data_IF_562949953606
#
_entry.id   IF_562949953606
#
_cell.length_a   1.000
_cell.length_b   1.000
_cell.length_c   1.000
_cell.angle_alpha   90.00
_cell.angle_beta   90.00
_cell.angle_gamma   90.00
#
_symmetry.space_group_name_H-M   'P 1'
#
loop_
_entity.id
_entity.type
_entity.pdbx_description
1 polymer ?
#
# COMPACT_ATOMS: atom_id res chain seq x y z
N UNK A 1 6.12 91.94 -15.04
CA UNK A 1 5.98 90.57 -15.52
C UNK A 1 4.93 89.98 -16.13
N UNK A 2 5.78 89.74 -17.49
CA UNK A 2 4.92 89.53 -19.23
C UNK A 2 5.00 88.09 -18.77
N UNK A 3 4.27 87.24 -19.08
CA UNK A 3 3.94 86.28 -19.07
C UNK A 3 3.70 86.19 -20.80
N UNK A 4 4.28 85.38 -21.70
CA UNK A 4 4.47 85.07 -22.71
C UNK A 4 3.13 84.45 -23.38
N UNK A 5 2.26 84.83 -23.92
CA UNK A 5 1.03 84.14 -24.30
C UNK A 5 1.49 83.03 -25.19
N UNK A 6 0.50 81.98 -25.71
CA UNK A 6 0.62 81.65 -27.54
C UNK A 6 1.46 79.84 -27.00
N UNK A 7 1.37 79.24 -26.95
CA UNK A 7 1.14 77.90 -27.40
C UNK A 7 0.58 78.17 -28.98
N UNK A 8 1.32 77.89 -29.75
CA UNK A 8 0.64 77.55 -31.29
C UNK A 8 1.40 76.29 -31.23
N UNK A 9 0.44 74.85 -31.06
CA UNK A 9 0.28 73.82 -31.96
C UNK A 9 0.02 73.95 -33.35
N UNK A 10 0.43 73.72 -34.68
CA UNK A 10 0.32 73.71 -35.79
C UNK A 10 -0.84 72.32 -35.80
N UNK A 11 -2.14 73.19 -36.67
CA UNK A 11 -3.18 72.23 -36.96
C UNK A 11 -2.31 71.07 -37.34
N UNK A 12 -2.52 69.61 -36.57
CA UNK A 12 -2.38 68.12 -37.11
C UNK A 12 -2.41 67.80 -38.55
N UNK A 13 -1.46 67.36 -39.61
CA UNK A 13 -1.68 67.40 -40.63
C UNK A 13 -2.89 65.93 -41.05
N UNK A 14 -2.78 65.97 -41.91
CA UNK A 14 -4.21 64.85 -42.25
C UNK A 14 -3.42 63.42 -42.43
N UNK A 15 -2.43 63.42 -42.70
CA UNK A 15 -1.51 62.43 -42.71
C UNK A 15 -0.84 61.87 -41.18
N UNK A 16 -0.92 62.82 -40.26
CA UNK A 16 -0.57 62.23 -38.84
C UNK A 16 -1.96 61.76 -37.95
N UNK A 17 -3.23 62.60 -38.66
CA UNK A 17 -4.31 62.24 -38.01
C UNK A 17 -4.72 60.69 -38.30
N UNK A 18 -3.99 60.54 -39.67
CA UNK A 18 -4.73 58.93 -40.25
C UNK A 18 -3.89 58.09 -39.64
N UNK A 19 -2.45 58.34 -39.04
CA UNK A 19 -1.52 57.70 -38.57
C UNK A 19 -1.83 57.39 -36.78
N UNK A 20 -2.32 58.67 -36.22
CA UNK A 20 -3.00 58.68 -35.15
C UNK A 20 -4.32 57.63 -34.98
N UNK A 21 -5.12 57.52 -36.21
CA UNK A 21 -6.13 56.57 -35.73
C UNK A 21 -5.81 55.27 -36.09
N UNK A 22 -4.92 55.00 -36.77
CA UNK A 22 -4.29 53.62 -37.03
C UNK A 22 -3.24 52.92 -35.81
N UNK A 23 -2.75 53.73 -35.10
CA UNK A 23 -2.25 53.01 -34.11
C UNK A 23 -3.27 53.10 -32.94
N UNK A 24 -4.38 54.30 -32.87
CA UNK A 24 -5.30 53.84 -31.75
C UNK A 24 -6.89 52.61 -32.49
N UNK A 25 -6.51 52.65 -33.40
CA UNK A 25 -7.49 51.22 -34.21
C UNK A 25 -6.03 50.00 -33.43
N UNK A 26 -5.29 50.41 -33.89
CA UNK A 26 -4.08 48.71 -33.27
C UNK A 26 -3.98 48.71 -32.01
N UNK A 27 -4.11 49.84 -31.14
CA UNK A 27 -4.34 49.64 -29.35
C UNK A 27 -5.94 49.11 -28.97
N UNK A 28 -6.94 49.64 -29.61
CA UNK A 28 -8.02 48.83 -29.20
C UNK A 28 -8.21 46.99 -29.77
N UNK A 29 -7.50 46.66 -31.05
CA UNK A 29 -7.57 45.11 -30.69
C UNK A 29 -6.68 44.87 -29.71
N UNK A 30 -5.17 45.28 -29.34
CA UNK A 30 -4.37 44.70 -28.70
C UNK A 30 -5.00 44.59 -27.43
N UNK A 31 -5.88 46.05 -26.78
CA UNK A 31 -6.15 46.16 -25.47
C UNK A 31 -7.31 45.70 -25.41
N UNK A 32 -8.22 45.11 -26.56
CA UNK A 32 -9.65 44.14 -26.36
C UNK A 32 -9.33 43.06 -27.25
N UNK A 33 -8.71 41.82 -25.99
CA UNK A 33 -8.83 40.31 -26.81
C UNK A 33 -10.79 39.80 -27.25
N UNK A 34 -10.54 40.02 -28.13
CA UNK A 34 -11.45 39.25 -28.52
C UNK A 34 -12.41 38.15 -27.41
N UNK A 35 -13.51 38.28 -26.98
CA UNK A 35 -13.89 37.16 -26.09
C UNK A 35 -14.06 36.01 -26.52
N UNK A 36 -12.83 35.37 -26.37
CA UNK A 36 -13.27 33.83 -26.71
C UNK A 36 -13.91 33.83 -25.54
N UNK A 37 -15.17 33.16 -25.91
CA UNK A 37 -16.46 33.11 -24.98
C UNK A 37 -16.08 31.06 -25.03
N UNK A 38 -14.87 30.77 -24.26
CA UNK A 38 -13.85 29.49 -24.49
C UNK A 38 -15.37 28.24 -23.47
N UNK A 39 -15.60 27.46 -24.31
CA UNK A 39 -16.25 26.21 -24.06
C UNK A 39 -17.83 26.27 -23.87
N UNK A 40 -18.55 25.56 -25.61
CA UNK A 40 -19.98 25.39 -25.37
C UNK A 40 -20.08 24.30 -23.78
N UNK A 41 -21.09 25.26 -23.24
CA UNK A 41 -21.04 25.27 -21.91
C UNK A 41 -21.16 23.59 -20.96
N UNK A 42 -19.75 23.12 -20.35
CA UNK A 42 -19.90 22.43 -19.65
C UNK A 42 -20.72 21.90 -18.58
N UNK A 43 -20.48 20.51 -18.58
CA UNK A 43 -21.96 20.33 -17.06
C UNK A 43 -22.09 21.42 -16.24
N UNK A 44 -21.07 22.32 -15.61
CA UNK A 44 -21.27 22.99 -15.00
C UNK A 44 -22.37 24.70 -14.92
N UNK A 45 -22.77 24.11 -16.42
CA UNK A 45 -23.40 25.18 -16.85
C UNK A 45 -25.25 24.99 -16.48
N UNK A 46 -25.51 23.81 -16.57
CA UNK A 46 -26.77 23.29 -16.14
C UNK A 46 -27.03 23.20 -14.90
N UNK A 47 -25.92 23.02 -13.68
CA UNK A 47 -25.60 23.00 -12.46
C UNK A 47 -26.19 23.95 -11.70
N UNK A 48 -25.05 25.77 -12.51
CA UNK A 48 -25.69 26.57 -12.00
C UNK A 48 -27.38 27.27 -12.09
N UNK A 49 -27.61 26.65 -13.78
CA UNK A 49 -28.79 27.05 -13.68
C UNK A 49 -29.99 26.36 -12.81
N UNK A 50 -29.94 25.33 -12.73
CA UNK A 50 -30.50 24.57 -11.87
C UNK A 50 -30.24 25.21 -9.78
N UNK A 51 -29.20 25.44 -9.77
CA UNK A 51 -29.39 26.14 -8.31
C UNK A 51 -29.81 27.32 -8.28
N UNK A 52 -29.90 28.00 -9.89
CA UNK A 52 -30.53 29.42 -9.58
C UNK A 52 -32.06 29.24 -9.37
N UNK A 53 -32.47 28.45 -10.73
CA UNK A 53 -34.09 27.77 -10.13
C UNK A 53 -34.52 27.34 -9.31
N UNK A 54 -33.55 26.64 -8.05
CA UNK A 54 -33.86 26.14 -6.90
C UNK A 54 -34.36 27.24 -5.82
N UNK A 55 -33.49 27.89 -6.02
CA UNK A 55 -33.90 29.43 -4.83
C UNK A 55 -35.61 29.76 -5.19
N UNK A 56 -36.10 29.61 -6.29
CA UNK A 56 -37.47 30.02 -6.36
C UNK A 56 -38.61 28.88 -5.87
N UNK A 57 -37.96 27.87 -5.48
CA UNK A 57 -39.33 26.49 -5.00
C UNK A 57 -38.55 26.13 -4.06
N UNK A 58 -39.63 25.54 -3.06
CA UNK A 58 -39.31 25.08 -1.76
C UNK A 58 -38.78 23.30 -1.73
N UNK A 59 -37.83 23.38 -0.70
CA UNK A 59 -37.60 21.87 -1.31
C UNK A 59 -38.04 20.68 -1.43
N UNK A 60 -39.05 20.85 -0.87
CA UNK A 60 -40.56 20.05 -1.14
C UNK A 60 -41.11 19.62 -2.78
N UNK A 61 -41.29 21.16 -3.35
CA UNK A 61 -41.66 21.27 -4.56
C UNK A 61 -40.67 20.54 -5.97
N UNK A 62 -39.26 20.90 -5.40
CA UNK A 62 -37.71 20.36 -6.07
C UNK A 62 -38.32 18.54 -6.07
N UNK A 63 -38.42 18.58 -4.82
CA UNK A 63 -38.40 16.30 -4.83
C UNK A 63 -40.11 16.58 -5.74
N UNK A 64 -41.09 16.84 -5.87
CA UNK A 64 -41.67 16.41 -6.33
C UNK A 64 -41.86 16.18 -8.08
N UNK A 65 -40.92 17.53 -8.28
CA UNK A 65 -40.72 17.66 -9.87
C UNK A 65 -40.19 16.98 -10.27
N UNK A 66 -38.57 16.48 -9.62
CA UNK A 66 -37.59 15.57 -9.68
C UNK A 66 -38.33 13.95 -9.52
N UNK A 67 -39.45 13.83 -8.72
CA UNK A 67 -39.95 12.28 -8.75
C UNK A 67 -40.63 12.31 -10.11
N UNK A 68 -40.74 13.07 -11.05
CA UNK A 68 -41.23 12.96 -12.90
C UNK A 68 -40.22 12.59 -13.30
N UNK A 69 -39.07 12.69 -13.59
CA UNK A 69 -37.93 12.35 -13.86
C UNK A 69 -37.83 11.05 -14.29
N UNK A 70 -37.94 10.67 -15.65
CA UNK A 70 -38.30 9.17 -16.00
C UNK A 70 -36.90 8.00 -16.54
N UNK A 71 -35.82 8.92 -16.49
CA UNK A 71 -34.04 8.74 -16.72
C UNK A 71 -33.57 7.89 -15.99
N UNK A 72 -33.35 6.55 -16.44
CA UNK A 72 -32.58 5.72 -15.31
C UNK A 72 -31.22 6.20 -15.09
N UNK A 73 -30.46 7.17 -15.97
CA UNK A 73 -29.09 7.09 -15.23
C UNK A 73 -28.96 8.18 -14.71
N UNK A 74 -30.02 9.12 -14.78
CA UNK A 74 -30.03 10.03 -13.58
C UNK A 74 -30.33 9.71 -12.09
N UNK A 75 -30.80 8.54 -11.88
CA UNK A 75 -31.24 8.03 -10.83
C UNK A 75 -30.21 7.08 -10.25
N UNK A 76 -29.67 6.54 -11.29
CA UNK A 76 -28.05 5.64 -11.35
C UNK A 76 -27.24 6.55 -10.33
N UNK A 77 -26.86 7.64 -11.02
CA UNK A 77 -26.19 8.79 -10.71
C UNK A 77 -26.22 9.00 -9.25
N UNK A 78 -27.44 9.02 -9.02
CA UNK A 78 -27.80 9.79 -7.64
C UNK A 78 -27.51 8.53 -6.42
N UNK A 79 -27.79 7.48 -6.90
CA UNK A 79 -27.68 5.99 -5.94
C UNK A 79 -26.06 6.42 -5.61
N UNK A 80 -25.72 5.94 -6.54
CA UNK A 80 -23.79 6.14 -6.54
C UNK A 80 -23.21 7.12 -5.47
N UNK A 81 -24.03 8.75 -5.89
CA UNK A 81 -23.47 10.19 -5.18
C UNK A 81 -24.10 9.51 -3.51
N UNK A 82 -25.59 8.66 -3.19
CA UNK A 82 -25.53 8.36 -2.08
C UNK A 82 -25.14 7.50 -1.52
N UNK A 83 -24.40 6.44 -1.95
CA UNK A 83 -23.54 4.93 -1.84
C UNK A 83 -22.54 5.19 -1.01
N UNK A 84 -21.43 6.42 -1.72
CA UNK A 84 -20.44 7.34 -1.44
C UNK A 84 -20.43 8.04 0.12
N UNK A 85 -21.82 9.01 -0.10
CA UNK A 85 -22.24 9.73 1.12
C UNK A 85 -22.07 8.89 2.49
N UNK A 86 -23.05 8.08 2.11
CA UNK A 86 -23.40 6.90 3.48
C UNK A 86 -21.68 6.72 3.49
N UNK A 87 -21.17 5.84 2.63
CA UNK A 87 -20.00 5.27 3.14
C UNK A 87 -18.75 6.51 4.04
N UNK A 88 -18.95 7.49 3.22
CA UNK A 88 -18.01 8.30 3.85
C UNK A 88 -18.61 8.76 5.68
N UNK A 89 -20.03 8.60 5.58
CA UNK A 89 -20.36 8.97 7.09
C UNK A 89 -20.40 7.50 8.14
N UNK A 90 -20.01 6.46 7.52
CA UNK A 90 -19.97 5.41 8.34
C UNK A 90 -18.56 5.50 8.63
N UNK A 91 -17.72 5.87 7.79
CA UNK A 91 -15.98 5.65 8.10
C UNK A 91 -16.14 7.06 8.92
N UNK A 92 -16.59 8.19 8.94
CA UNK A 92 -16.27 9.52 9.71
C UNK A 92 -17.27 8.42 11.68
N UNK A 93 -18.04 7.93 11.42
CA UNK A 93 -18.68 7.06 12.50
C UNK A 93 -17.66 6.51 13.65
N UNK A 94 -16.96 5.54 12.19
CA UNK A 94 -16.71 4.65 13.35
C UNK A 94 -14.51 5.20 13.62
N UNK A 95 -14.59 6.25 13.13
CA UNK A 95 -13.01 7.09 13.09
C UNK A 95 -13.69 7.72 15.20
N UNK A 96 -14.35 9.00 14.84
CA UNK A 96 -14.69 9.64 16.06
C UNK A 96 -15.20 8.61 17.05
N UNK A 97 -15.64 7.17 16.81
CA UNK A 97 -16.00 6.04 18.12
C UNK A 97 -14.53 5.72 18.51
N UNK A 98 -13.94 5.27 17.24
CA UNK A 98 -12.66 4.39 17.50
C UNK A 98 -11.60 5.33 17.99
N UNK A 99 -11.05 6.31 17.52
CA UNK A 99 -10.02 6.78 17.39
C UNK A 99 -10.06 8.28 18.30
N UNK A 100 -9.63 8.77 19.16
CA UNK A 100 -9.59 9.37 20.36
C UNK A 100 -8.97 10.78 19.73
N UNK A 101 -9.49 11.88 19.54
CA UNK A 101 -8.80 13.08 19.55
C UNK A 101 -7.84 13.09 17.86
N UNK A 102 -8.45 12.28 17.13
CA UNK A 102 -8.10 11.94 15.67
C UNK A 102 -6.90 11.54 15.57
N UNK A 103 -5.97 11.05 16.85
CA UNK A 103 -4.81 10.29 16.63
C UNK A 103 -5.23 8.44 16.49
N UNK A 104 -5.18 8.40 15.64
CA UNK A 104 -5.34 6.85 15.23
C UNK A 104 -3.79 5.82 15.88
N UNK A 105 -4.05 5.58 17.33
CA UNK A 105 -3.16 4.55 17.85
C UNK A 105 -3.10 2.97 16.34
N UNK A 106 -2.23 2.46 16.62
CA UNK A 106 -2.67 0.99 16.33
C UNK A 106 -3.47 0.18 16.58
N UNK A 107 -3.60 0.21 18.05
CA UNK A 107 -4.68 -0.64 18.20
C UNK A 107 -6.18 -0.09 17.98
N UNK A 108 -6.21 1.65 17.55
CA UNK A 108 -7.48 2.03 17.47
C UNK A 108 -7.70 1.83 15.76
N UNK A 109 -6.75 1.32 14.83
CA UNK A 109 -6.84 0.98 13.23
C UNK A 109 -7.75 -0.53 13.58
N UNK A 110 -6.81 -1.42 14.56
CA UNK A 110 -7.48 -2.83 14.49
C UNK A 110 -9.08 -2.66 14.63
N UNK A 111 -9.33 -1.77 16.06
CA UNK A 111 -10.66 -1.81 15.97
C UNK A 111 -11.73 -1.72 14.67
N UNK A 112 -10.94 -0.40 14.20
CA UNK A 112 -11.46 0.39 13.09
C UNK A 112 -11.82 -1.19 12.00
N UNK A 113 -10.91 -1.71 11.84
CA UNK A 113 -10.92 -2.71 10.78
C UNK A 113 -12.07 -4.14 11.32
N UNK A 114 -11.87 -4.32 12.61
CA UNK A 114 -12.91 -4.98 13.16
C UNK A 114 -14.47 -4.83 13.06
N UNK A 115 -14.99 -3.17 13.36
CA UNK A 115 -15.62 -3.02 12.79
C UNK A 115 -16.37 -2.82 11.93
N UNK A 116 -15.65 -2.61 10.72
CA UNK A 116 -15.89 -2.71 9.45
C UNK A 116 -16.08 -4.28 8.93
N UNK A 117 -15.71 -5.30 9.19
CA UNK A 117 -15.53 -6.68 9.24
C UNK A 117 -16.86 -6.70 9.96
N UNK A 118 -17.60 -6.91 11.04
CA UNK A 118 -18.53 -6.50 11.61
C UNK A 118 -19.51 -6.32 10.98
N UNK A 119 -19.46 -4.81 10.30
CA UNK A 119 -21.00 -4.37 9.82
C UNK A 119 -21.11 -5.06 8.36
N UNK A 120 -19.91 -5.57 7.75
CA UNK A 120 -20.19 -6.58 6.79
C UNK A 120 -21.07 -7.26 6.63
N UNK A 121 -20.56 -8.52 7.46
CA UNK A 121 -20.99 -9.41 8.20
C UNK A 121 -22.74 -9.46 8.61
N UNK A 122 -23.09 -8.10 9.11
CA UNK A 122 -24.40 -7.93 9.54
C UNK A 122 -25.05 -7.45 8.33
N UNK A 123 -24.70 -6.62 7.00
CA UNK A 123 -25.14 -6.27 6.15
C UNK A 123 -25.26 -7.39 5.07
N UNK A 124 -24.74 -8.74 5.41
CA UNK A 124 -24.69 -9.91 4.47
C UNK A 124 -23.88 -10.52 3.74
N UNK A 125 -22.48 -9.82 3.88
CA UNK A 125 -21.42 -10.40 3.27
C UNK A 125 -20.91 -11.31 4.10
N UNK A 126 -20.68 -12.33 3.34
CA UNK A 126 -19.71 -13.33 3.54
C UNK A 126 -18.47 -13.18 3.97
N UNK A 127 -18.03 -13.87 4.90
CA UNK A 127 -16.66 -13.99 5.59
C UNK A 127 -15.46 -14.35 4.61
N UNK A 128 -15.86 -15.26 3.84
CA UNK A 128 -15.59 -15.43 1.97
C UNK A 128 -15.19 -14.46 1.48
N UNK A 129 -16.73 -13.12 1.10
CA UNK A 129 -16.44 -12.27 -0.10
C UNK A 129 -15.31 -11.24 1.02
N UNK A 130 -15.56 -11.08 2.42
CA UNK A 130 -14.52 -10.26 3.17
C UNK A 130 -13.10 -10.99 2.71
N UNK A 131 -12.69 -12.22 2.84
CA UNK A 131 -11.45 -12.71 2.25
C UNK A 131 -10.91 -12.19 1.11
N UNK A 132 -11.89 -12.39 0.21
CA UNK A 132 -11.41 -11.97 -1.44
C UNK A 132 -11.20 -10.37 -1.47
N UNK A 133 -12.18 -9.75 -0.78
CA UNK A 133 -11.72 -8.46 -1.07
C UNK A 133 -10.68 -8.00 -0.25
N UNK A 134 -9.42 -8.79 0.85
CA UNK A 134 -8.46 -8.52 1.39
C UNK A 134 -7.64 -8.35 0.47
N UNK A 135 -7.78 -9.97 -0.68
CA UNK A 135 -6.83 -9.83 -1.43
C UNK A 135 -6.85 -9.40 -2.61
N UNK A 136 -7.49 -8.48 -2.94
CA UNK A 136 -7.62 -7.07 -3.58
C UNK A 136 -6.46 -6.15 -2.94
N UNK A 137 -6.00 -5.83 -2.06
CA UNK A 137 -5.01 -4.49 -1.02
C UNK A 137 -3.94 -4.85 -2.10
N UNK A 138 -3.17 -3.73 -2.86
CA UNK A 138 -2.02 -3.53 -3.53
C UNK A 138 -0.67 -2.87 -2.63
N UNK A 139 -1.01 -2.45 -1.59
CA UNK A 139 -0.02 -2.66 -1.08
C UNK A 139 0.59 -3.35 -0.44
N UNK A 140 2.26 -3.19 -1.05
CA UNK A 140 3.11 -4.27 -0.66
C UNK A 140 3.21 -4.67 0.84
N UNK A 141 3.48 -3.39 1.66
CA UNK A 141 3.72 -3.14 2.98
C UNK A 141 2.77 -3.41 4.04
N UNK A 142 1.61 -3.91 3.55
CA UNK A 142 1.01 -4.45 4.19
C UNK A 142 1.16 -6.31 4.11
N UNK A 143 1.80 -6.22 3.08
CA UNK A 143 1.56 -8.06 2.88
C UNK A 143 3.07 -8.34 3.47
N UNK A 144 4.36 -7.48 3.26
CA UNK A 144 5.22 -8.09 3.88
C UNK A 144 5.39 -7.65 5.93
N UNK A 145 4.52 -7.13 6.58
CA UNK A 145 4.14 -7.44 7.41
C UNK A 145 3.45 -8.82 8.00
N UNK A 146 2.71 -9.27 7.17
CA UNK A 146 1.67 -10.50 7.39
C UNK A 146 2.53 -11.76 7.24
N UNK A 147 3.47 -11.23 5.67
CA UNK A 147 4.06 -12.94 5.35
C UNK A 147 5.44 -13.06 6.29
N UNK A 148 6.06 -11.67 7.20
CA UNK A 148 7.13 -11.97 8.16
C UNK A 148 6.38 -12.28 9.64
N UNK A 149 5.23 -12.32 9.58
CA UNK A 149 4.68 -12.63 10.79
C UNK A 149 4.64 -14.12 10.54
N UNK A 150 3.61 -14.31 9.51
CA UNK A 150 3.24 -16.20 9.73
C UNK A 150 4.64 -17.06 9.19
N UNK A 151 5.50 -16.62 8.62
CA UNK A 151 6.95 -17.36 8.13
C UNK A 151 7.62 -17.16 10.11
N UNK A 152 7.45 -16.39 10.72
CA UNK A 152 7.89 -16.43 12.23
C UNK A 152 7.11 -17.87 12.46
N UNK A 153 5.92 -17.75 12.71
CA UNK A 153 5.03 -18.65 13.35
C UNK A 153 4.92 -20.09 12.48
N UNK A 154 5.49 -20.02 11.36
CA UNK A 154 5.50 -21.56 10.37
C UNK A 154 6.86 -21.90 11.04
N UNK A 155 7.83 -21.33 11.16
CA UNK A 155 9.45 -21.87 11.58
C UNK A 155 9.02 -22.17 13.26
N UNK A 156 8.43 -21.82 13.87
CA UNK A 156 8.17 -22.13 15.20
C UNK A 156 6.71 -23.78 15.71
N UNK A 157 6.34 -23.87 14.83
CA UNK A 157 5.32 -24.62 14.50
C UNK A 157 6.34 -25.84 14.02
N UNK A 158 7.45 -25.37 12.98
CA UNK A 158 8.23 -26.73 12.50
C UNK A 158 9.32 -27.22 13.56
N UNK A 159 9.71 -26.00 14.34
CA UNK A 159 10.38 -26.70 15.39
C UNK A 159 10.14 -27.40 16.67
N UNK A 160 8.33 -26.70 17.15
CA UNK A 160 7.67 -28.01 17.52
C UNK A 160 7.23 -29.30 17.30
N UNK A 161 7.17 -28.98 16.01
CA UNK A 161 7.00 -30.65 15.15
C UNK A 161 8.26 -31.19 14.99
N UNK A 162 9.48 -31.03 15.09
CA UNK A 162 10.84 -31.47 15.07
C UNK A 162 10.59 -31.64 16.68
N UNK A 163 10.87 -31.03 17.92
CA UNK A 163 11.32 -31.86 18.61
C UNK A 163 10.31 -32.87 19.60
N UNK A 164 8.97 -32.72 19.00
CA UNK A 164 7.97 -33.63 19.23
C UNK A 164 8.49 -35.04 18.71
N UNK A 165 8.31 -35.21 17.36
CA UNK A 165 8.94 -36.12 16.63
C UNK A 165 10.39 -36.64 16.86
N UNK A 166 11.33 -35.95 17.37
CA UNK A 166 12.38 -36.45 18.40
C UNK A 166 12.03 -36.90 19.82
N UNK A 167 11.31 -36.42 20.48
CA UNK A 167 10.75 -37.07 21.92
C UNK A 167 10.45 -38.40 21.25
N UNK A 168 9.47 -38.69 20.52
CA UNK A 168 8.80 -40.04 20.34
C UNK A 168 9.64 -41.26 19.97
N UNK A 169 10.51 -40.70 19.11
CA UNK A 169 11.88 -41.17 18.20
C UNK A 169 12.40 -41.82 19.56
N UNK A 170 12.95 -41.27 20.83
CA UNK A 170 13.59 -41.06 22.04
C UNK A 170 13.00 -42.27 22.37
N UNK A 171 11.68 -42.03 22.90
CA UNK A 171 10.93 -43.09 23.65
C UNK A 171 10.32 -44.10 23.36
N UNK A 172 10.69 -44.60 21.50
CA UNK A 172 10.64 -45.39 20.96
C UNK A 172 12.03 -46.30 20.96
N UNK A 173 13.00 -45.56 20.93
CA UNK A 173 14.70 -46.43 21.38
C UNK A 173 14.37 -46.83 23.21
N UNK A 174 14.13 -45.92 23.87
CA UNK A 174 14.16 -46.02 25.19
C UNK A 174 13.45 -47.51 25.77
N UNK A 175 12.28 -47.80 25.26
CA UNK A 175 11.30 -48.65 25.27
C UNK A 175 11.94 -49.78 24.91
N UNK A 176 12.21 -50.35 23.40
CA UNK A 176 12.90 -51.21 22.48
C UNK A 176 14.01 -51.98 23.29
N UNK A 177 15.26 -50.87 23.93
CA UNK A 177 16.10 -51.00 24.72
C UNK A 177 16.05 -51.26 26.04
N UNK A 178 15.46 -50.97 26.87
CA UNK A 178 15.25 -51.05 28.40
C UNK A 178 16.46 -49.83 28.66
N UNK A 179 16.33 -48.91 28.00
CA UNK A 179 17.56 -47.93 28.52
C UNK A 179 16.91 -46.61 29.13
N UNK A 180 16.90 -45.80 29.98
CA UNK A 180 16.38 -44.40 30.22
C UNK A 180 16.99 -43.60 29.45
N UNK A 181 15.68 -42.41 28.83
CA UNK A 181 15.73 -41.62 28.85
C UNK A 181 16.99 -40.55 28.50
N UNK A 182 17.30 -40.45 29.97
CA UNK A 182 18.66 -39.97 30.12
C UNK A 182 19.90 -40.26 29.68
N UNK A 183 19.88 -41.51 29.94
CA UNK A 183 21.49 -42.40 29.35
C UNK A 183 21.22 -42.71 27.73
N UNK A 184 20.69 -42.26 26.89
CA UNK A 184 20.15 -42.18 25.56
C UNK A 184 20.67 -40.96 25.15
N UNK A 185 20.70 -39.60 25.79
CA UNK A 185 20.39 -37.94 25.69
C UNK A 185 22.31 -37.90 25.57
N UNK A 186 22.74 -38.48 26.61
CA UNK A 186 23.99 -38.64 26.71
C UNK A 186 25.39 -39.44 25.98
N UNK A 187 24.42 -40.39 25.07
CA UNK A 187 25.34 -41.54 24.54
C UNK A 187 25.18 -40.43 22.88
N UNK A 188 23.92 -39.64 22.56
CA UNK A 188 24.03 -38.57 21.59
C UNK A 188 25.10 -37.30 21.94
N UNK A 189 25.32 -36.92 22.78
CA UNK A 189 26.06 -35.64 22.88
C UNK A 189 27.61 -36.01 23.14
N UNK A 190 28.07 -37.41 23.29
CA UNK A 190 29.22 -38.28 23.34
C UNK A 190 29.36 -38.65 21.53
N UNK A 191 28.28 -38.69 21.25
CA UNK A 191 28.63 -39.31 19.74
C UNK A 191 28.72 -38.08 18.69
N UNK A 192 28.03 -36.70 18.95
CA UNK A 192 28.18 -35.28 18.67
C UNK A 192 29.83 -35.01 18.84
N UNK A 193 30.11 -35.34 19.95
CA UNK A 193 31.75 -34.71 20.28
C UNK A 193 32.87 -35.59 19.72
N UNK A 194 32.79 -36.54 18.69
CA UNK A 194 33.29 -37.46 18.12
C UNK A 194 33.93 -36.73 16.89
N UNK A 195 34.51 -35.64 17.71
CA UNK A 195 35.23 -35.01 16.23
C UNK A 195 35.61 -36.26 14.95
N UNK A 196 35.39 -36.13 13.81
CA UNK A 196 36.46 -37.54 13.19
C UNK A 196 37.96 -36.80 12.93
N UNK A 197 38.76 -37.96 14.15
CA UNK A 197 40.12 -37.63 13.92
C UNK A 197 40.34 -37.54 12.53
N UNK A 198 40.65 -36.96 11.83
CA UNK A 198 41.43 -37.05 10.70
C UNK A 198 42.77 -37.67 10.44
N UNK A 199 42.55 -38.94 10.27
CA UNK A 199 43.59 -40.25 9.97
C UNK A 199 43.80 -40.18 8.54
N UNK A 200 44.80 -39.13 8.38
CA UNK A 200 45.64 -39.17 7.01
C UNK A 200 46.23 -40.39 6.68
N UNK A 201 45.12 -41.39 6.09
CA UNK A 201 46.39 -42.55 5.58
C UNK A 201 46.51 -42.79 4.00
N UNK A 202 47.45 -42.39 3.67
CA UNK A 202 48.42 -42.00 2.29
C UNK A 202 48.37 -43.77 1.80
N UNK A 203 47.30 -44.10 1.59
CA UNK A 203 47.31 -45.16 0.57
C UNK A 203 47.17 -45.30 -0.89
N UNK A 204 48.36 -45.35 -1.69
CA UNK A 204 47.95 -45.11 -2.97
C UNK A 204 47.51 -46.49 -3.47
N UNK A 205 46.30 -46.43 -3.66
CA UNK A 205 46.25 -47.78 -4.77
C UNK A 205 45.33 -47.10 -6.06
N UNK A 206 45.96 -47.41 -7.23
CA UNK A 206 45.97 -47.59 -8.58
C UNK A 206 44.34 -47.33 -9.04
N UNK A 207 43.97 -46.68 -10.19
CA UNK A 207 42.60 -46.16 -10.51
C UNK A 207 42.24 -47.85 -11.54
N UNK A 208 41.62 -48.33 -11.14
CA UNK A 208 41.00 -49.14 -11.62
C UNK A 208 40.23 -48.63 -13.04
N UNK A 209 40.31 -49.03 -14.76
CA UNK A 209 39.98 -49.02 -15.91
C UNK A 209 39.00 -49.31 -16.59
N UNK A 210 37.63 -48.70 -15.50
CA UNK A 210 36.43 -49.16 -16.17
C UNK A 210 35.32 -48.30 -16.02
N UNK A 211 35.12 -46.68 -16.38
CA UNK A 211 34.61 -45.96 -16.40
C UNK A 211 34.17 -44.91 -16.87
N UNK A 212 35.50 -44.82 -17.88
CA UNK A 212 35.80 -43.60 -18.38
C UNK A 212 34.90 -43.24 -19.42
N UNK A 213 33.83 -44.09 -20.13
CA UNK A 213 32.56 -44.09 -21.06
C UNK A 213 31.82 -43.26 -20.48
N UNK A 214 31.15 -42.88 -19.32
CA UNK A 214 30.06 -41.80 -19.57
C UNK A 214 30.42 -40.40 -19.03
N UNK A 215 31.61 -39.75 -19.25
CA UNK A 215 31.60 -38.16 -18.71
C UNK A 215 32.10 -37.30 -20.60
N UNK A 216 31.44 -38.27 -21.20
CA UNK A 216 31.67 -37.25 -22.66
C UNK A 216 30.82 -36.68 -23.51
N UNK A 217 29.38 -36.53 -22.79
CA UNK A 217 28.42 -36.08 -23.29
C UNK A 217 27.59 -34.82 -22.47
N UNK A 218 28.21 -34.55 -21.49
CA UNK A 218 27.47 -33.43 -21.64
C UNK A 218 28.25 -32.27 -21.27
N UNK A 219 29.11 -32.09 -22.39
CA UNK A 219 30.56 -30.91 -22.36
C UNK A 219 29.75 -30.46 -24.05
N UNK A 220 28.36 -29.74 -24.40
CA UNK A 220 28.43 -28.97 -25.73
C UNK A 220 27.02 -28.38 -25.50
N UNK A 221 27.05 -26.96 -25.77
CA UNK A 221 25.89 -26.31 -25.52
C UNK A 221 25.52 -25.96 -24.36
N UNK A 222 25.68 -24.88 -23.85
CA UNK A 222 25.96 -23.53 -24.41
C UNK A 222 26.97 -22.76 -23.67
N UNK A 223 27.39 -21.33 -23.94
CA UNK A 223 27.46 -20.10 -24.95
C UNK A 223 26.77 -19.01 -24.58
N UNK A 224 27.50 -18.40 -24.16
CA UNK A 224 26.90 -16.65 -24.21
C UNK A 224 26.25 -16.00 -23.03
N UNK A 225 27.26 -15.10 -22.15
CA UNK A 225 26.84 -13.72 -22.17
C UNK A 225 25.76 -13.16 -20.71
N UNK A 226 26.46 -12.56 -19.67
CA UNK A 226 26.20 -11.23 -19.98
C UNK A 226 26.93 -10.37 -18.73
N UNK A 227 28.06 -9.68 -19.02
CA UNK A 227 29.03 -8.66 -18.08
C UNK A 227 27.78 -7.94 -16.54
N UNK A 228 28.89 -7.79 -15.21
CA UNK A 228 28.68 -6.68 -15.10
C UNK A 228 27.85 -6.55 -13.76
N UNK A 229 28.50 -6.65 -12.46
CA UNK A 229 28.21 -5.17 -11.78
C UNK A 229 29.03 -5.69 -10.23
N UNK A 230 30.08 -4.93 -9.83
CA UNK A 230 30.59 -4.45 -8.85
C UNK A 230 30.09 -4.05 -7.78
N UNK A 231 30.60 -4.00 -6.86
CA UNK A 231 30.24 -2.91 -5.56
C UNK A 231 29.43 -3.45 -3.99
N UNK A 232 29.60 -2.68 -2.88
CA UNK A 232 30.33 -3.53 -1.98
C UNK A 232 29.50 -3.65 -0.88
N UNK A 233 30.08 -4.61 0.48
CA UNK A 233 30.19 -4.06 1.72
C UNK A 233 28.92 -4.08 2.57
N UNK A 234 28.45 -5.47 2.87
CA UNK A 234 28.08 -5.61 4.20
C UNK A 234 29.00 -5.28 5.61
N UNK A 235 28.36 -4.23 6.06
CA UNK A 235 28.78 -3.90 7.34
C UNK A 235 27.84 -4.32 8.66
N UNK A 236 28.38 -5.31 9.49
CA UNK A 236 28.06 -6.07 10.53
C UNK A 236 27.29 -5.28 11.15
N UNK A 237 26.16 -5.41 11.73
CA UNK A 237 25.06 -4.77 12.78
C UNK A 237 25.23 -5.72 13.83
N UNK A 238 25.21 -5.13 15.28
CA UNK A 238 25.08 -6.37 16.16
C UNK A 238 23.62 -6.19 16.58
N UNK A 239 22.96 -6.88 17.16
CA UNK A 239 21.96 -6.98 17.75
C UNK A 239 21.77 -6.10 18.76
N UNK A 240 20.32 -5.89 18.85
CA UNK A 240 19.80 -5.11 20.40
C UNK A 240 19.75 -5.73 21.44
N UNK A 241 20.12 -4.89 22.72
CA UNK A 241 20.45 -5.28 23.80
C UNK A 241 18.42 -5.19 23.96
N UNK A 242 18.12 -6.43 24.92
CA UNK A 242 16.72 -6.33 25.45
C UNK A 242 16.97 -6.29 26.98
N UNK A 243 16.40 -5.22 27.31
CA UNK A 243 15.49 -4.51 28.75
C UNK A 243 14.60 -4.75 28.91
N UNK A 244 14.88 -6.10 30.28
CA UNK A 244 13.88 -6.75 30.97
C UNK A 244 13.25 -5.44 31.75
N UNK A 245 11.99 -4.82 31.42
CA UNK A 245 10.81 -4.19 32.11
C UNK A 245 9.87 -4.75 33.18
N UNK A 246 10.50 -4.43 34.37
CA UNK A 246 9.73 -4.55 35.39
C UNK A 246 8.35 -4.74 35.35
N UNK A 247 7.51 -6.01 35.69
CA UNK A 247 6.26 -5.45 36.02
C UNK A 247 6.26 -4.86 37.22
N UNK A 248 5.62 -3.70 37.72
CA UNK A 248 4.87 -3.12 39.19
C UNK A 248 3.63 -4.02 39.16
N UNK A 249 3.35 -4.57 40.44
CA UNK A 249 1.77 -5.12 40.87
C UNK A 249 0.77 -4.00 40.91
N UNK A 250 -0.21 -4.20 40.45
CA UNK A 250 -1.78 -3.57 40.49
C UNK A 250 -1.85 -4.16 42.19
N UNK A 251 -2.31 -3.66 43.65
CA UNK A 251 -2.55 -4.14 44.44
C UNK A 251 -4.29 -3.81 44.65
N UNK A 252 -4.95 -4.60 44.89
CA UNK A 252 -6.58 -3.94 45.04
C UNK A 252 -6.80 -3.40 45.73
N UNK A 253 -8.07 -2.35 45.56
CA UNK A 253 -9.02 -2.21 46.47
C UNK A 253 -10.03 -3.10 46.65
N UNK A 254 -10.40 -3.25 47.99
CA UNK A 254 -11.49 -3.59 48.55
C UNK A 254 -12.39 -2.90 48.31
#
# INVERSE_FOLDING_TARGET
MSTPLTFFMPPPTAEEIIEALEQEVRRQQEETPEVLFGSPMGHQGYQRLCEQEYSRFSPEEVELYRSGILDPAYWECEAKKFKDLLSEVIWQNILQTKCVNGRAKLDSWRDVAKAYRNRLLRHGCSAQRIREGRLTITDKRYWEEEASRLQGMAALREHEAQEAYLEAYWARISNVQGITPSEAREIEHNELQKVPRTRSRTTARQPTRRSQRLQSNLRKRQGDKVLGEREPGLRNVPPPKITKRRRKGCKGRR
#
